data_IF_570579122164
#
_entry.id   IF_570579122164
#
_cell.length_a   1.000
_cell.length_b   1.000
_cell.length_c   1.000
_cell.angle_alpha   90.00
_cell.angle_beta   90.00
_cell.angle_gamma   90.00
#
_symmetry.space_group_name_H-M   'P 1'
#
loop_
_entity.id
_entity.type
_entity.pdbx_description
1 polymer ?
#
# COMPACT_ATOMS: atom_id res chain seq x y z
N UNK A 1 6.23 -15.91 -34.29
CA UNK A 1 6.67 -14.59 -34.26
C UNK A 1 5.37 -14.00 -33.30
N UNK A 2 4.06 -14.00 -34.15
CA UNK A 2 3.26 -13.77 -33.75
C UNK A 2 2.92 -13.80 -31.78
N UNK A 3 3.01 -15.34 -31.77
CA UNK A 3 3.07 -15.61 -30.06
C UNK A 3 3.64 -14.84 -29.10
N UNK A 4 5.24 -14.73 -29.84
CA UNK A 4 6.12 -14.10 -28.58
C UNK A 4 5.76 -13.07 -28.31
N UNK A 5 5.22 -12.16 -29.85
CA UNK A 5 5.06 -10.38 -28.84
C UNK A 5 3.59 -10.47 -28.19
N UNK A 6 3.07 -11.33 -28.11
CA UNK A 6 1.96 -11.73 -27.23
C UNK A 6 2.39 -11.48 -26.17
N UNK A 7 2.97 -12.76 -25.82
CA UNK A 7 3.29 -13.19 -24.26
C UNK A 7 4.17 -12.22 -23.74
N UNK A 8 4.73 -11.69 -23.96
CA UNK A 8 5.92 -10.43 -23.79
C UNK A 8 5.04 -9.25 -22.87
N UNK A 9 4.28 -9.15 -24.08
CA UNK A 9 2.91 -7.91 -24.15
C UNK A 9 2.11 -8.03 -22.41
N UNK A 10 1.95 -9.48 -21.98
CA UNK A 10 1.13 -9.65 -21.54
C UNK A 10 2.07 -9.91 -19.89
N UNK A 11 3.26 -10.56 -20.05
CA UNK A 11 4.33 -10.30 -18.93
C UNK A 11 4.43 -8.92 -18.43
N UNK A 12 4.48 -8.14 -19.02
CA UNK A 12 5.10 -6.90 -19.27
C UNK A 12 3.39 -5.93 -18.14
N UNK A 13 2.76 -6.45 -18.81
CA UNK A 13 1.22 -6.33 -18.16
C UNK A 13 1.23 -6.42 -16.58
N UNK A 14 1.06 -8.14 -16.47
CA UNK A 14 1.33 -8.43 -15.27
C UNK A 14 2.14 -7.95 -14.15
N UNK A 15 3.39 -7.74 -14.63
CA UNK A 15 4.83 -6.80 -14.04
C UNK A 15 4.12 -5.34 -13.70
N UNK A 16 3.88 -4.51 -14.52
CA UNK A 16 3.21 -3.51 -14.00
C UNK A 16 1.94 -3.03 -13.10
N UNK A 17 1.28 -4.06 -13.32
CA UNK A 17 -0.45 -4.47 -12.54
C UNK A 17 0.47 -4.40 -10.94
N UNK A 18 1.42 -5.90 -10.93
CA UNK A 18 2.10 -6.10 -9.54
C UNK A 18 2.49 -4.79 -9.07
N UNK A 19 3.63 -4.26 -9.42
CA UNK A 19 4.19 -3.07 -8.78
C UNK A 19 3.18 -1.93 -8.59
N UNK A 20 2.16 -1.76 -9.52
CA UNK A 20 1.23 -0.43 -9.39
C UNK A 20 0.60 -1.37 -7.70
N UNK A 21 0.22 -2.45 -7.38
CA UNK A 21 -0.60 -3.18 -6.44
C UNK A 21 0.22 -2.76 -4.93
N UNK A 22 1.97 -3.24 -5.22
CA UNK A 22 2.66 -2.99 -4.48
C UNK A 22 3.45 -1.87 -3.51
N UNK A 23 3.01 -0.31 -4.85
CA UNK A 23 3.09 1.04 -4.54
C UNK A 23 2.40 0.94 -4.02
N UNK A 24 0.76 1.14 -4.09
CA UNK A 24 -0.07 1.37 -3.78
C UNK A 24 -0.03 1.18 -1.85
N UNK A 25 0.01 -0.63 -2.06
CA UNK A 25 -0.04 -1.37 -0.54
C UNK A 25 1.22 -0.11 -0.09
N UNK A 26 1.97 0.40 -0.45
CA UNK A 26 3.89 0.67 0.21
C UNK A 26 3.03 2.49 0.66
N UNK A 27 1.89 2.89 0.02
CA UNK A 27 1.80 4.19 0.25
C UNK A 27 0.81 4.12 1.31
N UNK A 28 -0.19 2.90 1.37
CA UNK A 28 -1.15 2.91 2.54
C UNK A 28 -0.36 2.46 3.28
N UNK A 29 0.48 1.96 3.76
CA UNK A 29 1.00 1.38 4.88
C UNK A 29 1.69 2.34 5.20
N UNK A 30 2.42 3.28 4.40
CA UNK A 30 3.22 4.49 4.63
C UNK A 30 2.37 5.54 5.52
N UNK A 31 1.51 5.85 4.72
CA UNK A 31 0.16 6.88 5.66
C UNK A 31 -0.15 6.34 7.05
N UNK A 32 -0.62 4.83 7.15
CA UNK A 32 -0.87 4.00 8.46
C UNK A 32 0.66 4.03 9.88
N UNK A 33 1.41 3.76 8.88
CA UNK A 33 3.06 3.78 9.80
C UNK A 33 2.60 5.96 10.74
N UNK A 34 2.39 6.71 9.85
CA UNK A 34 2.36 8.21 9.89
C UNK A 34 1.13 8.58 10.65
N UNK A 35 0.11 7.90 10.81
CA UNK A 35 -0.85 8.47 11.37
C UNK A 35 -0.86 7.61 12.62
N UNK A 36 -0.25 6.27 12.98
CA UNK A 36 0.03 5.67 14.16
C UNK A 36 1.32 6.42 15.00
N UNK A 37 2.39 6.72 14.76
CA UNK A 37 3.41 7.28 15.02
C UNK A 37 3.63 8.91 15.12
N UNK A 38 2.34 9.67 14.81
CA UNK A 38 2.63 11.00 14.69
C UNK A 38 2.34 11.56 15.53
N UNK A 39 2.67 11.26 17.38
CA UNK A 39 2.53 11.74 18.33
C UNK A 39 3.91 11.81 18.46
N UNK A 40 5.01 10.22 18.60
CA UNK A 40 6.40 10.12 18.49
C UNK A 40 7.23 11.47 17.28
N UNK A 41 6.69 11.51 16.20
CA UNK A 41 7.12 12.37 15.16
C UNK A 41 6.65 13.83 15.65
N UNK A 42 5.98 13.94 16.43
CA UNK A 42 5.51 15.41 17.00
C UNK A 42 4.57 16.36 15.27
N UNK A 43 4.10 15.11 14.76
CA UNK A 43 3.53 16.14 13.58
C UNK A 43 2.27 16.96 14.13
N UNK A 44 2.23 18.20 14.44
CA UNK A 44 1.32 19.33 14.66
C UNK A 44 0.05 19.05 14.00
N UNK A 45 0.14 18.95 12.66
CA UNK A 45 -1.21 19.08 11.57
C UNK A 45 -1.88 17.59 12.09
N UNK A 46 -1.21 16.72 12.41
CA UNK A 46 -2.36 15.61 12.29
C UNK A 46 -2.49 15.15 14.05
N UNK A 47 -1.90 16.18 14.96
CA UNK A 47 -2.17 16.49 16.74
C UNK A 47 -3.56 17.01 16.27
N UNK A 48 -3.85 17.57 15.35
CA UNK A 48 -4.96 18.75 15.74
C UNK A 48 -6.22 17.60 15.41
N UNK A 49 -6.18 16.29 14.74
CA UNK A 49 -7.51 15.35 14.56
C UNK A 49 -7.29 14.92 15.43
N UNK A 50 -8.64 14.43 15.79
CA UNK A 50 -9.03 13.15 17.41
C UNK A 50 -8.14 12.02 17.04
N UNK A 51 -7.71 11.33 18.24
CA UNK A 51 -6.65 11.11 18.15
C UNK A 51 -7.43 9.51 18.18
N UNK A 52 -8.51 9.01 18.83
CA UNK A 52 -9.49 8.69 18.31
C UNK A 52 -9.11 7.58 17.06
N UNK A 53 -9.89 9.31 16.04
CA UNK A 53 -9.97 8.69 14.78
C UNK A 53 -8.39 8.73 14.07
N UNK A 54 -7.24 9.01 14.15
CA UNK A 54 -5.78 8.68 13.98
C UNK A 54 -5.45 7.35 14.28
N UNK A 55 -6.15 6.81 15.56
CA UNK A 55 -5.58 5.27 15.58
C UNK A 55 -6.78 4.17 14.80
N UNK A 56 -7.68 4.60 14.64
CA UNK A 56 -9.08 4.13 14.00
C UNK A 56 -8.49 3.85 12.59
N UNK A 57 -8.12 5.41 11.55
CA UNK A 57 -7.66 5.10 10.20
C UNK A 57 -6.49 4.78 10.14
N UNK A 58 -5.09 4.89 10.93
CA UNK A 58 -3.93 4.23 11.28
C UNK A 58 -3.91 2.60 11.25
N UNK A 59 -5.34 2.28 12.44
CA UNK A 59 -5.32 0.47 12.42
C UNK A 59 -5.74 0.00 11.04
N UNK A 60 -6.65 1.01 10.53
CA UNK A 60 -7.47 0.19 9.20
C UNK A 60 -6.49 0.15 8.23
N UNK A 61 -6.18 1.25 8.01
CA UNK A 61 -5.19 1.39 6.83
C UNK A 61 -3.48 0.48 7.29
N UNK A 62 -3.35 0.33 8.36
CA UNK A 62 -2.46 -1.02 8.50
C UNK A 62 -2.95 -2.17 8.36
N UNK A 63 -3.84 -2.55 8.90
CA UNK A 63 -4.49 -3.70 8.59
C UNK A 63 -4.53 -4.21 6.87
N UNK A 64 -5.38 -3.25 6.09
CA UNK A 64 -5.43 -3.04 4.61
C UNK A 64 -4.48 -3.01 3.70
N UNK A 65 -3.37 -2.06 4.29
CA UNK A 65 -2.43 -1.94 3.61
C UNK A 65 -1.77 -3.08 3.96
N UNK A 66 -1.54 -3.78 5.11
CA UNK A 66 -0.80 -5.23 5.15
C UNK A 66 -1.08 -6.36 4.58
N UNK A 67 -2.58 -6.33 4.23
CA UNK A 67 -3.26 -7.31 3.23
C UNK A 67 -2.99 -7.32 1.89
N UNK A 68 -2.68 -6.08 1.44
CA UNK A 68 -2.90 -5.44 -0.03
C UNK A 68 -1.12 -6.43 0.01
N UNK A 69 -0.16 -5.60 0.50
CA UNK A 69 1.23 -5.52 0.88
C UNK A 69 1.84 -7.53 0.69
N UNK A 70 0.85 -8.14 1.48
CA UNK A 70 0.97 -9.77 1.38
C UNK A 70 0.15 -10.50 0.38
N UNK A 71 -1.00 -9.94 -0.48
CA UNK A 71 -1.08 -10.38 -1.53
C UNK A 71 -0.37 -9.61 -2.57
N UNK A 72 0.09 -8.57 -2.88
CA UNK A 72 0.98 -8.29 -3.87
C UNK A 72 2.82 -9.36 -3.58
N UNK A 73 2.97 -9.83 -2.80
CA UNK A 73 4.22 -10.70 -2.04
C UNK A 73 4.03 -12.02 -2.98
N UNK A 74 2.82 -12.33 -1.88
CA UNK A 74 2.63 -13.69 -2.59
C UNK A 74 2.57 -14.05 -4.17
N UNK A 75 2.32 -12.79 -5.10
CA UNK A 75 2.29 -13.46 -6.57
C UNK A 75 0.93 -14.19 -6.30
N UNK A 76 -0.13 -13.90 -6.06
CA UNK A 76 -1.43 -14.99 -6.77
C UNK A 76 -2.06 -14.10 -7.94
N UNK A 77 -1.04 -14.12 -8.74
CA UNK A 77 -1.44 -13.90 -9.94
C UNK A 77 -1.30 -14.21 -11.39
#
# INVERSE_FOLDING_TARGET
>A
MATDFRERQQKNYRIMRMIYDLSMAVIILGTAVLLLLAEKLKIEQLLLVDPMFRYLMGGVFLLYGGFRLYRGIKHDY
#
